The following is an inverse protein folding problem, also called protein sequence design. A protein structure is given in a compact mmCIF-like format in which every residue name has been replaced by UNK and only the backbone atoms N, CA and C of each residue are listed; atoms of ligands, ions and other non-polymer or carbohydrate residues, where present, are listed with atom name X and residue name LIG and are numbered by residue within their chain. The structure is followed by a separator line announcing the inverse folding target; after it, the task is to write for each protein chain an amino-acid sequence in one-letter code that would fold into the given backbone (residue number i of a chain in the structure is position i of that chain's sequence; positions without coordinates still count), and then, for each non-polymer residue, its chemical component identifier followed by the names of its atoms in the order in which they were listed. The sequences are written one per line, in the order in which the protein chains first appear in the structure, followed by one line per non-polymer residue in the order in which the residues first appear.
data_IF_904667715902
#
_entry.id   IF_904667715902
#
_cell.length_a   1.000
_cell.length_b   1.000
_cell.length_c   1.000
_cell.angle_alpha   90.00
_cell.angle_beta   90.00
_cell.angle_gamma   90.00
#
_symmetry.space_group_name_H-M   'P 1'
#
loop_
_entity.id
_entity.type
_entity.pdbx_description
1 polymer ?
#
# COMPACT_ATOMS: atom_id res chain seq x y z
N UNK A 1 -10.45 -26.58 -14.80
CA UNK A 1 -11.54 -25.79 -14.28
C UNK A 1 -11.54 -24.69 -14.63
N UNK A 2 -12.51 -23.58 -15.29
CA UNK A 2 -12.17 -22.32 -14.81
C UNK A 2 -12.40 -21.78 -13.90
N UNK A 3 -11.58 -20.55 -13.73
CA UNK A 3 -11.02 -19.79 -12.61
C UNK A 3 -11.16 -18.00 -12.96
N UNK A 4 -12.20 -17.36 -11.97
CA UNK A 4 -12.54 -16.08 -12.62
C UNK A 4 -10.94 -14.93 -12.34
N UNK A 5 -11.16 -14.09 -12.86
CA UNK A 5 -9.99 -13.17 -12.40
C UNK A 5 -10.35 -12.13 -12.56
N UNK A 6 -10.39 -11.28 -11.53
CA UNK A 6 -11.18 -9.68 -10.87
C UNK A 6 -10.63 -8.97 -11.98
N UNK A 7 -8.60 -8.74 -12.19
CA UNK A 7 -8.13 -7.95 -13.06
C UNK A 7 -8.68 -8.02 -14.64
N UNK A 8 -9.44 -8.89 -15.11
CA UNK A 8 -9.49 -8.96 -16.48
C UNK A 8 -11.00 -9.20 -16.67
N UNK A 9 -11.83 -9.19 -15.76
CA UNK A 9 -13.62 -10.07 -15.92
C UNK A 9 -13.16 -10.97 -16.50
N UNK A 10 -12.53 -12.00 -16.37
CA UNK A 10 -12.56 -13.02 -17.38
C UNK A 10 -12.87 -14.25 -16.70
N UNK A 11 -13.22 -15.42 -17.37
CA UNK A 11 -12.94 -16.56 -16.82
C UNK A 11 -11.65 -17.28 -17.54
N UNK A 12 -10.83 -17.84 -16.71
CA UNK A 12 -9.40 -18.46 -17.29
C UNK A 12 -9.22 -20.00 -17.02
N UNK A 13 -8.71 -20.31 -17.57
CA UNK A 13 -7.55 -22.24 -17.77
C UNK A 13 -7.01 -21.85 -16.13
N UNK A 14 -7.46 -23.51 -15.19
CA UNK A 14 -6.73 -22.75 -14.27
C UNK A 14 -5.27 -23.38 -14.17
N UNK A 15 -4.70 -23.34 -15.92
CA UNK A 15 -3.30 -23.38 -16.05
C UNK A 15 -2.48 -22.05 -16.01
N UNK A 16 -3.42 -20.93 -16.68
CA UNK A 16 -3.10 -19.77 -16.75
C UNK A 16 -3.23 -18.66 -15.53
N UNK A 17 -3.43 -19.67 -14.03
CA UNK A 17 -3.83 -18.56 -13.55
C UNK A 17 -2.37 -18.66 -12.22
N UNK A 18 -2.41 -17.50 -11.59
CA UNK A 18 -1.09 -17.51 -10.54
C UNK A 18 -2.04 -17.16 -9.19
N UNK A 19 -1.57 -17.44 -7.93
CA UNK A 19 -1.66 -16.52 -6.81
C UNK A 19 -1.14 -15.31 -6.64
N UNK A 20 -1.89 -14.01 -6.52
CA UNK A 20 -1.34 -13.37 -6.46
C UNK A 20 -1.23 -12.47 -4.81
N UNK A 21 -0.35 -12.17 -4.02
CA UNK A 21 -0.44 -11.36 -3.33
C UNK A 21 -1.14 -9.88 -3.24
N UNK A 22 -2.26 -9.64 -2.91
CA UNK A 22 -3.08 -8.41 -2.62
C UNK A 22 -2.30 -7.31 -2.20
N UNK A 23 -1.45 -7.03 -1.16
CA UNK A 23 -0.18 -6.59 -0.81
C UNK A 23 0.99 -7.66 -1.00
N UNK A 24 2.19 -7.70 -1.75
CA UNK A 24 3.10 -8.20 -1.97
C UNK A 24 3.81 -8.75 -0.52
N UNK A 25 4.30 -9.51 -0.14
CA UNK A 25 5.36 -10.10 0.93
C UNK A 25 6.26 -9.38 0.82
N UNK A 26 6.74 -8.41 0.14
CA UNK A 26 8.03 -7.38 -0.07
C UNK A 26 7.74 -6.27 0.82
N UNK A 27 6.21 -5.87 1.32
CA UNK A 27 5.50 -4.78 1.76
C UNK A 27 4.64 -5.12 2.98
N UNK A 28 5.14 -6.34 3.53
CA UNK A 28 4.25 -6.85 4.76
C UNK A 28 2.95 -7.55 4.25
N UNK A 29 3.03 -7.71 3.02
CA UNK A 29 1.87 -8.95 2.42
C UNK A 29 2.04 -10.40 3.54
N UNK A 30 1.19 -11.20 3.44
CA UNK A 30 1.26 -12.83 3.83
C UNK A 30 0.53 -13.78 2.60
N UNK A 31 1.12 -14.73 3.18
CA UNK A 31 0.23 -16.49 2.18
C UNK A 31 -1.38 -16.14 2.58
N UNK A 32 -2.01 -16.38 2.45
CA UNK A 32 -3.77 -16.59 2.40
C UNK A 32 -4.40 -15.06 2.10
N UNK A 33 -3.63 -14.03 2.18
CA UNK A 33 -4.58 -12.84 2.06
C UNK A 33 -3.61 -12.77 0.33
N UNK A 34 -4.48 -13.64 -0.73
CA UNK A 34 -4.72 -14.07 -2.01
C UNK A 34 -5.59 -14.03 -3.07
N UNK A 35 -5.48 -13.57 -4.39
CA UNK A 35 -6.74 -13.58 -4.87
C UNK A 35 -6.09 -15.11 -6.33
N UNK A 36 -7.04 -15.53 -7.15
CA UNK A 36 -6.72 -16.01 -8.71
C UNK A 36 -6.80 -14.87 -8.85
N UNK A 37 -5.78 -15.07 -10.37
CA UNK A 37 -5.38 -13.96 -11.07
C UNK A 37 -4.80 -14.34 -12.51
N UNK A 38 -4.96 -14.26 -13.62
CA UNK A 38 -4.19 -14.74 -14.83
C UNK A 38 -2.55 -14.24 -14.74
N UNK A 39 -1.85 -15.12 -14.85
CA UNK A 39 -0.13 -14.94 -14.92
C UNK A 39 0.22 -13.67 -15.80
N UNK A 40 -0.14 -13.78 -16.56
CA UNK A 40 0.57 -12.29 -17.15
C UNK A 40 0.20 -11.12 -16.86
N UNK A 41 -1.16 -10.56 -15.98
CA UNK A 41 -1.93 -9.87 -15.79
C UNK A 41 -1.15 -9.66 -14.30
N UNK A 42 -0.90 -10.70 -13.93
CA UNK A 42 0.00 -10.57 -12.33
C UNK A 42 1.00 -10.37 -12.74
N UNK A 43 2.19 -10.50 -13.38
CA UNK A 43 3.36 -9.74 -13.92
C UNK A 43 3.56 -8.89 -14.11
N UNK A 44 2.68 -8.18 -14.98
CA UNK A 44 2.63 -6.90 -15.24
C UNK A 44 2.38 -5.69 -14.17
N UNK A 45 1.04 -6.39 -13.89
CA UNK A 45 1.51 -5.35 -12.72
C UNK A 45 2.25 -5.66 -11.04
N UNK A 46 2.52 -6.69 -10.94
CA UNK A 46 4.06 -6.71 -9.99
C UNK A 46 4.96 -5.75 -10.60
N UNK A 47 5.35 -5.93 -11.61
CA UNK A 47 6.41 -5.04 -12.52
C UNK A 47 6.01 -3.47 -12.73
N UNK A 48 4.63 -2.98 -12.71
CA UNK A 48 4.13 -1.86 -13.19
C UNK A 48 3.80 -1.00 -11.93
N UNK A 49 3.23 -1.63 -11.25
CA UNK A 49 2.82 -1.03 -9.53
C UNK A 49 3.90 -1.54 -8.73
N UNK A 50 3.51 -2.92 -8.00
CA UNK A 50 4.24 -2.88 -7.19
C UNK A 50 5.54 -2.76 -6.72
N UNK A 51 6.46 -3.05 -8.03
CA UNK A 51 8.03 -2.88 -8.22
C UNK A 51 7.76 -1.43 -7.84
N UNK A 52 7.27 -0.80 -8.67
CA UNK A 52 7.29 0.81 -8.85
C UNK A 52 7.36 1.32 -6.90
N UNK A 53 5.84 0.90 -6.13
CA UNK A 53 5.65 1.22 -5.15
C UNK A 53 6.69 1.16 -4.18
N UNK A 54 7.30 -0.44 -3.91
CA UNK A 54 8.25 -0.98 -2.86
C UNK A 54 9.83 -0.41 -3.48
N UNK A 55 9.97 0.21 -4.60
CA UNK A 55 10.97 1.26 -4.80
C UNK A 55 10.78 2.55 -4.31
N UNK A 56 9.55 3.24 -3.76
CA UNK A 56 9.76 4.49 -3.21
C UNK A 56 10.24 4.49 -1.94
N UNK A 57 11.31 5.87 -2.12
CA UNK A 57 11.97 5.99 -1.01
C UNK A 57 11.82 5.35 0.60
N UNK A 58 10.28 5.78 0.95
CA UNK A 58 9.93 6.36 1.94
C UNK A 58 9.53 4.61 2.66
N UNK A 59 9.23 3.93 1.76
CA UNK A 59 8.45 2.38 1.73
C UNK A 59 9.58 1.35 1.44
N UNK A 60 10.56 1.75 0.93
CA UNK A 60 11.83 0.69 0.82
C UNK A 60 12.54 1.02 2.54
N UNK A 61 12.49 2.36 2.92
CA UNK A 61 13.07 2.84 4.33
C UNK A 61 12.37 2.06 5.06
N UNK A 62 11.09 2.22 5.24
CA UNK A 62 10.27 1.25 6.02
C UNK A 62 10.40 -0.69 6.18
N UNK A 63 10.17 -0.34 4.67
CA UNK A 63 10.90 -2.22 4.86
C UNK A 63 12.01 -2.54 5.39
N UNK A 64 13.00 -1.69 5.62
CA UNK A 64 14.49 -2.18 6.00
C UNK A 64 14.06 -2.37 7.30
N UNK A 65 13.54 -1.04 7.87
CA UNK A 65 13.32 -1.03 9.44
C UNK A 65 12.99 -2.26 9.99
N UNK A 66 11.16 -2.38 9.39
CA UNK A 66 10.82 -3.22 9.68
C UNK A 66 11.17 -5.00 9.45
N UNK A 67 12.63 -5.11 8.71
CA UNK A 67 13.14 -5.87 8.07
C UNK A 67 12.38 -7.02 7.33
N UNK A 68 11.50 -6.25 6.43
CA UNK A 68 10.26 -7.12 5.60
C UNK A 68 11.63 -7.74 4.54
N UNK A 69 10.96 -8.96 4.12
CA UNK A 69 11.40 -9.99 3.09
C UNK A 69 10.13 -10.75 2.38
N UNK A 70 10.85 -10.48 1.15
CA UNK A 70 9.75 -10.56 -0.01
C UNK A 70 10.55 -12.33 -0.21
N UNK A 71 9.63 -12.71 -1.55
CA UNK A 71 10.06 -13.99 -1.99
C UNK A 71 11.78 -14.29 -1.84
N UNK A 72 12.28 -13.04 -2.22
CA UNK A 72 13.92 -13.40 -2.76
C UNK A 72 14.66 -13.92 -1.63
N UNK A 73 14.10 -13.70 -0.26
CA UNK A 73 14.51 -13.92 1.18
C UNK A 73 16.00 -12.91 1.64
N UNK A 74 15.70 -11.58 0.84
CA UNK A 74 16.55 -10.77 0.93
C UNK A 74 15.98 -9.34 1.45
N UNK A 75 16.58 -8.75 2.39
CA UNK A 75 15.92 -7.33 2.89
C UNK A 75 16.27 -6.67 1.95
N UNK A 76 15.33 -5.59 2.04
CA UNK A 76 15.07 -4.21 1.62
C UNK A 76 16.98 -3.13 2.15
N UNK A 77 17.84 -3.10 1.04
CA UNK A 77 18.51 -2.73 0.94
C UNK A 77 18.69 -0.72 -0.22
N UNK A 78 17.89 -0.22 0.86
CA UNK A 78 17.45 1.64 0.18
C UNK A 78 18.87 2.12 -0.11
N UNK A 79 19.15 2.84 -1.04
CA UNK A 79 20.33 3.61 -1.72
C UNK A 79 19.66 4.61 -2.65
N UNK A 80 20.31 5.53 -0.76
CA UNK A 80 20.19 7.00 -1.63
C UNK A 80 21.42 7.56 -2.23
N UNK A 81 21.16 7.99 -3.71
CA UNK A 81 21.98 8.43 -4.58
C UNK A 81 22.22 10.09 -4.70
N UNK A 82 23.08 10.36 -5.29
CA UNK A 82 23.69 11.92 -5.52
C UNK A 82 23.44 12.63 -4.59
N UNK A 83 23.63 12.14 -3.23
CA UNK A 83 23.95 13.05 -1.84
C UNK A 83 25.48 13.97 -1.81
N UNK A 84 25.02 15.19 -1.66
CA UNK A 84 26.25 16.29 -1.91
C UNK A 84 26.84 16.75 -0.72
N UNK A 85 27.67 16.66 -0.01
CA UNK A 85 28.27 16.51 1.34
C UNK A 85 29.40 17.50 1.38
N UNK A 86 29.33 18.69 2.13
CA UNK A 86 29.96 19.98 2.51
C UNK A 86 30.22 20.89 1.54
N UNK A 87 30.86 22.09 1.51
CA UNK A 87 30.90 23.24 0.59
C UNK A 87 31.50 22.93 -0.45
N UNK A 88 32.32 21.77 -0.41
CA UNK A 88 32.61 20.98 -1.84
C UNK A 88 32.02 20.00 -2.70
N UNK A 89 30.71 20.07 -2.27
CA UNK A 89 29.38 19.24 -2.56
C UNK A 89 30.62 18.03 -2.92
N UNK A 90 30.93 17.23 -2.11
CA UNK A 90 31.50 15.68 -2.51
C UNK A 90 29.83 14.83 -2.97
N UNK A 91 30.49 13.96 -3.53
CA UNK A 91 28.81 13.29 -4.12
C UNK A 91 29.63 11.89 -3.49
N UNK A 92 28.45 11.52 -2.70
CA UNK A 92 28.23 10.28 -2.13
C UNK A 92 26.50 9.65 -2.23
N UNK A 93 26.90 8.37 -2.01
CA UNK A 93 25.70 7.70 -1.82
C UNK A 93 25.72 7.08 -0.42
N UNK A 94 24.36 6.96 -0.12
CA UNK A 94 23.95 6.36 1.61
C UNK A 94 23.25 5.14 0.96
N UNK A 95 23.92 3.63 1.40
CA UNK A 95 23.53 2.73 1.56
C UNK A 95 22.90 2.47 2.78
N UNK A 96 21.58 1.94 2.88
CA UNK A 96 21.39 1.49 4.29
C UNK A 96 21.30 -0.18 4.32
N UNK A 97 22.19 -0.70 5.21
CA UNK A 97 22.17 -1.73 5.06
C UNK A 97 21.88 -2.50 6.14
N UNK A 98 21.80 -2.82 7.78
CA UNK A 98 21.63 -3.56 8.48
C UNK A 98 20.34 -2.19 9.15
N UNK A 99 19.51 -2.75 9.88
CA UNK A 99 18.58 -1.37 11.02
C UNK A 99 19.49 -0.36 11.93
N UNK A 100 19.86 1.00 11.83
CA UNK A 100 20.24 1.56 11.84
C UNK A 100 21.94 1.68 11.56
N UNK A 101 22.63 1.15 10.56
CA UNK A 101 23.48 0.81 10.06
C UNK A 101 23.59 1.65 8.50
N UNK A 102 24.26 2.62 8.40
CA UNK A 102 24.90 3.24 6.84
C UNK A 102 25.99 2.95 6.60
N UNK A 103 26.43 2.91 5.26
CA UNK A 103 27.30 3.46 4.19
C UNK A 103 27.57 4.71 3.81
N UNK A 104 28.36 5.50 3.85
CA UNK A 104 28.88 6.65 2.86
C UNK A 104 29.68 6.43 1.61
N UNK A 105 29.46 5.77 0.63
CA UNK A 105 30.24 5.60 -0.54
C UNK A 105 30.51 6.64 -1.46
N UNK A 106 31.73 7.02 -2.18
CA UNK A 106 32.11 8.37 -3.00
C UNK A 106 31.92 7.48 -4.14
N UNK A 107 31.32 7.68 -5.17
CA UNK A 107 31.23 7.21 -6.74
C UNK A 107 32.46 7.85 -7.07
N UNK A 108 33.12 8.75 -6.93
CA UNK A 108 34.03 9.34 -7.37
C UNK A 108 35.73 8.74 -7.40
N UNK A 109 36.02 8.47 -6.05
CA UNK A 109 36.57 7.59 -5.41
C UNK A 109 36.52 6.00 -6.03
N UNK A 110 35.40 5.69 -6.04
CA UNK A 110 34.97 4.37 -5.87
C UNK A 110 35.25 3.78 -4.10
N UNK A 111 34.90 4.19 -3.19
CA UNK A 111 35.56 4.04 -1.50
C UNK A 111 34.41 4.56 -0.82
N UNK A 112 34.73 3.56 0.23
CA UNK A 112 33.88 3.77 1.63
C UNK A 112 34.53 5.22 2.22
N UNK A 113 33.69 6.18 3.07
CA UNK A 113 33.87 7.21 3.51
C UNK A 113 33.80 7.48 4.96
N UNK A 114 34.61 7.50 5.98
CA UNK A 114 34.79 7.44 7.16
C UNK A 114 33.51 8.75 7.49
N UNK A 115 32.56 8.37 8.22
CA UNK A 115 31.94 8.71 9.13
C UNK A 115 32.23 10.25 9.79
N UNK A 116 33.37 9.87 10.31
CA UNK A 116 33.90 11.11 11.40
C UNK A 116 34.19 11.73 10.26
N UNK A 117 34.86 11.96 8.95
CA UNK A 117 35.19 13.01 8.57
C UNK A 117 33.80 13.76 7.86
N UNK A 118 32.49 13.41 8.13
CA UNK A 118 32.15 14.00 7.79
C UNK A 118 30.30 14.55 8.84
N UNK A 119 31.52 15.03 9.92
CA UNK A 119 30.89 15.53 11.42
C UNK A 119 30.75 16.89 10.86
N UNK A 120 29.75 17.71 11.63
CA UNK A 120 29.57 18.90 11.33
C UNK A 120 29.40 19.08 10.06
N UNK A 121 29.56 18.70 8.83
CA UNK A 121 29.40 18.62 7.58
C UNK A 121 27.54 18.83 6.87
N UNK A 122 27.03 19.88 6.59
CA UNK A 122 26.01 19.43 5.73
C UNK A 122 25.43 18.75 4.64
N UNK A 123 24.92 18.22 4.76
CA UNK A 123 24.26 17.13 3.54
C UNK A 123 23.03 18.05 2.68
N UNK A 124 23.01 17.96 0.95
CA UNK A 124 22.07 17.77 0.41
C UNK A 124 21.28 16.78 -0.08
N UNK A 125 20.01 16.41 -0.45
CA UNK A 125 19.59 14.95 -1.20
C UNK A 125 18.33 15.67 -1.32
N UNK A 126 18.46 15.07 -3.15
CA UNK A 126 17.06 15.31 -3.62
C UNK A 126 16.02 14.01 -3.98
N UNK A 127 15.30 13.35 -3.24
CA UNK A 127 14.84 12.53 -3.60
C UNK A 127 13.58 12.59 -4.95
N UNK A 128 13.42 11.89 -5.09
CA UNK A 128 11.90 11.46 -6.69
C UNK A 128 11.22 10.96 -5.83
N UNK A 129 10.36 11.23 -5.25
CA UNK A 129 9.40 10.52 -4.69
C UNK A 129 7.66 10.61 -5.78
N UNK A 130 6.81 10.15 -6.31
CA UNK A 130 5.81 9.82 -7.29
C UNK A 130 4.47 9.42 -6.39
N UNK A 131 3.18 10.26 -6.83
CA UNK A 131 2.10 9.82 -5.80
C UNK A 131 1.30 9.20 -6.92
N UNK A 132 1.76 8.95 -8.45
CA UNK A 132 0.88 7.76 -9.18
C UNK A 132 1.14 6.65 -8.80
N UNK A 133 2.72 5.89 -8.41
CA UNK A 133 2.44 4.39 -8.19
C UNK A 133 1.62 4.05 -6.98
N UNK A 134 1.62 4.61 -5.83
CA UNK A 134 1.00 4.79 -4.72
C UNK A 134 -0.48 4.36 -4.89
N UNK A 135 -1.25 5.71 -5.56
CA UNK A 135 -2.68 5.57 -6.09
C UNK A 135 -2.73 4.28 -6.93
N UNK A 136 -2.46 4.02 -7.95
CA UNK A 136 -2.84 2.79 -9.03
C UNK A 136 -2.55 1.49 -7.99
N UNK A 137 -1.24 1.58 -6.79
CA UNK A 137 -1.77 0.16 -5.90
C UNK A 137 -2.43 0.20 -5.28
N UNK A 138 -3.22 1.34 -4.43
CA UNK A 138 -4.40 1.53 -3.98
C UNK A 138 -5.59 0.83 -4.46
N UNK A 139 -5.82 1.71 -6.00
CA UNK A 139 -7.03 0.81 -6.39
C UNK A 139 -6.19 -0.39 -7.28
N UNK A 140 -5.06 -1.24 -7.47
CA UNK A 140 -5.47 -2.42 -7.18
C UNK A 140 -5.61 -3.17 -5.73
N UNK A 141 -5.18 -2.75 -5.08
CA UNK A 141 -5.46 -3.42 -3.24
C UNK A 141 -6.90 -3.11 -3.25
N UNK A 142 -8.07 -2.11 -3.59
CA UNK A 142 -9.03 -1.92 -3.16
C UNK A 142 -10.01 -3.42 -4.75
N UNK A 143 -9.59 -3.45 -5.69
CA UNK A 143 -10.16 -4.23 -6.62
C UNK A 143 -10.22 -6.04 -5.25
N UNK A 144 -9.03 -5.88 -5.61
CA UNK A 144 -8.62 -7.14 -4.95
C UNK A 144 -8.83 -7.72 -3.53
N UNK A 145 -8.90 -6.94 -2.38
CA UNK A 145 -9.33 -6.89 -1.38
C UNK A 145 -11.00 -6.99 -1.18
N UNK A 146 -11.50 -5.81 -2.15
CA UNK A 146 -13.08 -6.45 -2.10
C UNK A 146 -13.36 -7.42 -2.62
N UNK A 147 -12.80 -7.61 -3.66
CA UNK A 147 -13.06 -9.24 -3.93
C UNK A 147 -13.26 -10.24 -3.09
N UNK A 148 -11.74 -10.51 -2.47
CA UNK A 148 -11.03 -11.20 -1.21
C UNK A 148 -12.25 -11.64 -0.09
N UNK A 149 -12.86 -9.89 0.00
CA UNK A 149 -13.64 -10.02 1.28
C UNK A 149 -15.04 -10.32 1.13
N UNK A 150 -16.01 -10.00 0.30
CA UNK A 150 -16.92 -9.62 -0.25
C UNK A 150 -17.23 -10.69 -1.15
N UNK A 151 -16.10 -11.48 -2.15
CA UNK A 151 -16.57 -12.17 -2.91
C UNK A 151 -17.09 -12.01 -4.25
N UNK A 152 -18.33 -12.40 -5.14
CA UNK A 152 -19.15 -11.88 -6.06
C UNK A 152 -19.92 -11.04 -5.55
N UNK A 153 -20.41 -10.45 -4.23
CA UNK A 153 -21.35 -9.37 -3.87
C UNK A 153 -20.14 -8.28 -4.27
N UNK A 154 -19.06 -8.04 -3.89
CA UNK A 154 -18.15 -6.86 -4.30
C UNK A 154 -17.96 -7.16 -6.15
N UNK A 155 -18.00 -7.87 -6.68
CA UNK A 155 -17.95 -8.16 -8.45
C UNK A 155 -18.98 -7.48 -8.96
N UNK A 156 -20.23 -7.47 -8.11
CA UNK A 156 -21.53 -7.77 -8.90
C UNK A 156 -22.16 -6.05 -8.83
N UNK A 157 -21.74 -5.23 -7.67
CA UNK A 157 -22.23 -4.28 -7.17
C UNK A 157 -21.62 -3.08 -6.84
N UNK A 158 -20.10 -3.62 -7.23
CA UNK A 158 -18.85 -2.35 -6.80
C UNK A 158 -18.68 -1.99 -8.36
N UNK A 159 -18.06 -0.29 -8.41
CA UNK A 159 -17.39 -0.24 -9.59
C UNK A 159 -15.71 -0.22 -9.97
N UNK A 160 -16.15 -2.24 -10.25
CA UNK A 160 -14.77 -2.60 -10.27
C UNK A 160 -14.13 -2.57 -11.54
N UNK A 161 -14.75 -1.35 -12.90
CA UNK A 161 -14.48 -1.44 -13.90
C UNK A 161 -13.35 -0.43 -13.78
N UNK A 162 -13.94 0.91 -13.46
CA UNK A 162 -12.83 1.90 -13.19
C UNK A 162 -11.72 1.55 -12.51
N UNK A 163 -11.76 0.99 -11.00
CA UNK A 163 -10.84 0.14 -11.00
C UNK A 163 -9.71 -0.53 -11.92
N UNK A 164 -10.46 -1.80 -12.82
CA UNK A 164 -9.80 -2.36 -13.74
C UNK A 164 -9.02 -1.21 -14.85
N UNK A 165 -9.30 -0.32 -15.18
CA UNK A 165 -8.91 0.46 -16.29
C UNK A 165 -7.71 0.92 -15.49
N UNK A 166 -7.68 1.40 -13.88
CA UNK A 166 -6.31 1.94 -13.83
C UNK A 166 -5.17 0.68 -13.32
N UNK A 167 -5.56 -0.70 -12.67
CA UNK A 167 -4.57 -1.94 -12.72
C UNK A 167 -4.51 -1.83 -14.12
N UNK A 168 -4.70 -2.07 -14.85
CA UNK A 168 -4.40 -2.04 -16.37
C UNK A 168 -3.43 -1.53 -17.17
N UNK A 169 -3.93 -0.33 -16.63
CA UNK A 169 -3.40 1.08 -17.52
C UNK A 169 -1.38 1.12 -18.26
N UNK A 170 -1.75 1.25 -19.23
CA UNK A 170 0.05 1.63 -20.05
C UNK A 170 0.70 3.02 -19.06
N UNK A 171 2.18 2.60 -18.32
CA UNK A 171 2.76 3.53 -18.00
C UNK A 171 2.46 4.83 -18.34
N UNK A 172 2.73 5.18 -19.47
CA UNK A 172 2.32 6.68 -20.80
C UNK A 172 1.37 7.24 -20.89
N UNK A 173 0.19 6.96 -20.25
CA UNK A 173 -1.24 7.08 -19.97
C UNK A 173 -1.53 7.40 -18.55
N UNK A 174 -0.76 6.85 -17.34
CA UNK A 174 -1.27 6.99 -16.55
C UNK A 174 -1.77 8.39 -15.81
N UNK A 175 -1.45 9.84 -16.26
CA UNK A 175 -1.70 10.78 -15.26
C UNK A 175 -3.57 11.12 -15.96
N UNK A 176 -2.87 10.66 -17.38
CA UNK A 176 -4.47 11.09 -18.15
C UNK A 176 -5.92 10.28 -17.81
N UNK A 177 -5.29 8.97 -17.23
CA UNK A 177 -6.32 8.22 -16.77
C UNK A 177 -6.97 8.50 -15.79
N UNK A 178 -5.70 8.73 -14.63
CA UNK A 178 -6.05 9.48 -13.38
C UNK A 178 -6.96 10.45 -13.28
N UNK A 179 -6.33 11.32 -13.89
CA UNK A 179 -7.37 12.84 -14.35
C UNK A 179 -8.17 12.57 -14.55
N UNK A 180 -8.78 11.76 -15.62
CA UNK A 180 -9.98 11.45 -15.86
C UNK A 180 -10.78 10.54 -15.43
N UNK A 181 -10.42 10.03 -14.10
CA UNK A 181 -10.78 9.01 -12.95
C UNK A 181 -12.23 9.37 -12.26
N UNK A 182 -13.06 9.17 -12.65
CA UNK A 182 -14.31 9.52 -11.09
C UNK A 182 -13.67 9.30 -9.66
N UNK A 183 -12.86 7.93 -9.79
CA UNK A 183 -12.53 7.55 -8.24
C UNK A 183 -12.25 9.01 -7.67
N UNK A 184 -12.43 8.80 -6.27
CA UNK A 184 -11.84 9.78 -5.34
C UNK A 184 -10.81 9.06 -4.97
N UNK A 185 -9.35 10.08 -4.82
CA UNK A 185 -8.08 9.74 -4.28
C UNK A 185 -7.68 10.56 -2.81
N UNK A 186 -6.78 9.71 -1.78
CA UNK A 186 -6.68 10.42 -1.06
C UNK A 186 -5.14 9.73 -0.33
N UNK A 187 -4.22 10.63 -1.20
CA UNK A 187 -3.01 10.34 -1.08
C UNK A 187 -2.45 10.97 0.42
N UNK A 188 -1.16 9.97 0.45
CA UNK A 188 -0.28 10.57 1.98
C UNK A 188 -0.18 11.25 2.09
N UNK A 189 0.43 12.34 1.29
CA UNK A 189 1.01 13.81 1.37
C UNK A 189 -0.24 14.97 1.26
N UNK A 190 -0.99 14.72 0.48
CA UNK A 190 -2.02 16.19 0.38
C UNK A 190 -3.69 15.56 0.81
N UNK A 191 -4.16 16.26 1.76
CA UNK A 191 -5.50 15.86 1.89
C UNK A 191 -6.02 17.16 2.03
N UNK A 192 -7.80 17.25 1.38
CA UNK A 192 -8.57 18.52 1.09
C UNK A 192 -8.98 18.34 3.10
N UNK A 193 -9.07 19.97 3.33
CA UNK A 193 -10.11 19.88 4.30
C UNK A 193 -10.65 19.28 4.79
N UNK A 194 -11.85 18.82 4.29
CA UNK A 194 -13.21 17.73 3.96
C UNK A 194 -13.05 16.61 4.40
N UNK A 195 -11.58 15.64 3.92
CA UNK A 195 -10.96 14.75 4.09
C UNK A 195 -10.26 14.21 5.41
N UNK A 196 -9.66 15.27 5.91
CA UNK A 196 -9.12 15.06 7.03
C UNK A 196 -8.91 14.55 8.65
N UNK A 197 -10.66 14.19 8.97
CA UNK A 197 -11.29 13.06 9.47
C UNK A 197 -10.55 11.70 9.35
N UNK A 198 -11.18 11.18 7.80
CA UNK A 198 -11.32 10.10 7.23
C UNK A 198 -9.22 9.52 7.45
N UNK A 199 -8.42 10.71 6.46
CA UNK A 199 -7.37 10.03 6.86
C UNK A 199 -6.52 10.58 7.84
N UNK A 200 -7.37 10.94 9.21
CA UNK A 200 -6.46 10.96 10.25
C UNK A 200 -6.95 9.60 10.93
N UNK A 201 -8.34 8.79 11.12
CA UNK A 201 -8.56 7.28 11.11
C UNK A 201 -8.17 6.56 10.43
N UNK A 202 -7.81 6.38 9.15
CA UNK A 202 -7.39 5.70 8.39
C UNK A 202 -5.67 5.01 8.54
N UNK A 203 -5.47 6.37 9.33
CA UNK A 203 -3.31 6.40 9.68
C UNK A 203 -3.48 6.16 11.13
N UNK A 204 -4.31 6.05 12.28
CA UNK A 204 -4.37 5.86 13.16
C UNK A 204 -4.86 4.08 13.11
N UNK A 205 -6.26 3.59 12.37
CA UNK A 205 -5.84 2.39 12.16
C UNK A 205 -4.73 1.44 12.11
N UNK A 206 -3.95 1.96 10.66
CA UNK A 206 -3.07 1.17 10.29
C UNK A 206 -1.95 1.15 11.62
N UNK A 207 -1.96 1.96 12.02
CA UNK A 207 -0.78 2.04 13.38
C UNK A 207 -0.64 1.07 14.41
N UNK A 208 -2.38 0.90 15.07
CA UNK A 208 -3.01 -0.01 15.63
C UNK A 208 -1.83 -1.40 16.01
N UNK A 209 -1.48 -1.81 14.85
CA UNK A 209 -0.59 -3.03 15.01
C UNK A 209 0.92 -2.83 14.14
N UNK A 210 1.26 -1.57 13.84
CA UNK A 210 2.23 -1.70 12.77
C UNK A 210 2.32 -2.36 11.79
N UNK A 211 1.84 -3.09 11.55
CA UNK A 211 1.97 -4.15 10.12
C UNK A 211 0.73 -3.37 9.02
N UNK A 212 1.29 -4.75 7.84
CA UNK A 212 0.08 -3.73 6.62
C UNK A 212 -1.35 -3.97 6.71
N UNK A 213 -2.31 -3.36 6.59
CA UNK A 213 -3.78 -3.30 6.93
C UNK A 213 -3.93 -2.56 5.54
N UNK A 214 -5.33 -3.04 5.11
CA UNK A 214 -6.87 -2.71 4.15
C UNK A 214 -7.79 -2.67 5.19
N UNK A 215 -8.50 -1.48 4.86
CA UNK A 215 -9.63 -0.93 5.66
C UNK A 215 -10.38 -0.60 4.87
N UNK A 216 -11.78 -1.43 4.46
CA UNK A 216 -12.98 -1.10 3.78
C UNK A 216 -14.05 -0.21 4.37
N UNK A 217 -14.32 0.73 4.40
CA UNK A 217 -15.38 1.51 5.29
C UNK A 217 -16.38 1.87 4.40
N UNK A 218 -17.51 1.11 4.35
CA UNK A 218 -19.08 1.12 4.03
C UNK A 218 -19.69 2.56 4.31
N UNK A 219 -20.00 3.44 3.09
CA UNK A 219 -20.88 4.30 3.16
C UNK A 219 -22.06 4.24 2.24
N UNK A 220 -22.96 5.22 2.71
CA UNK A 220 -24.30 5.03 1.83
C UNK A 220 -24.04 4.58 0.35
N UNK A 221 -23.24 5.22 -0.54
CA UNK A 221 -22.72 4.90 -1.83
C UNK A 221 -22.18 3.82 -2.53
N UNK A 222 -21.13 3.65 -1.22
CA UNK A 222 -20.07 2.84 -1.76
C UNK A 222 -19.08 2.55 -0.56
N UNK A 223 -17.41 2.50 -0.73
CA UNK A 223 -16.87 2.26 -0.04
C UNK A 223 -15.51 3.06 0.12
N UNK A 224 -14.93 3.78 1.12
CA UNK A 224 -13.55 4.43 1.27
C UNK A 224 -12.63 2.80 1.29
N UNK A 225 -12.03 2.52 0.18
CA UNK A 225 -10.85 1.24 0.76
C UNK A 225 -9.37 2.08 0.99
N UNK A 226 -8.70 2.05 2.24
CA UNK A 226 -8.00 2.83 2.65
C UNK A 226 -6.45 1.37 3.14
N UNK A 227 -5.16 1.64 2.66
CA UNK A 227 -4.15 0.80 2.48
C UNK A 227 -3.32 1.18 3.05
N UNK A 228 -2.25 0.75 4.21
CA UNK A 228 -1.77 1.01 5.40
C UNK A 228 -0.63 -0.12 4.60
N UNK A 229 0.61 0.34 4.67
CA UNK A 229 1.93 -0.53 4.70
C UNK A 229 2.78 -0.19 5.97
N UNK A 230 3.28 -1.87 6.43
CA UNK A 230 3.65 -1.53 7.82
C UNK A 230 3.92 -0.72 8.60
N UNK A 231 1.86 -0.29 9.07
CA UNK A 231 1.71 0.61 9.80
C UNK A 231 1.84 2.43 9.36
N UNK A 232 2.29 2.57 7.96
CA UNK A 232 2.09 4.01 7.43
C UNK A 232 0.91 3.56 6.31
N UNK A 233 0.14 4.76 6.83
CA UNK A 233 -1.23 5.23 5.52
C UNK A 233 -0.15 5.51 3.99
N UNK A 234 -0.40 4.94 3.17
CA UNK A 234 0.11 4.76 1.89
C UNK A 234 -1.10 5.83 0.84
N UNK A 235 -2.19 5.65 1.28
CA UNK A 235 -3.61 6.54 0.51
C UNK A 235 -4.76 5.53 0.49
N UNK A 236 -5.67 6.21 0.15
CA UNK A 236 -7.36 5.61 -0.04
C UNK A 236 -7.50 5.90 -1.15
N UNK A 237 -8.69 4.92 -1.68
CA UNK A 237 -9.75 5.81 -2.62
C UNK A 237 -11.25 5.00 -2.49
N UNK A 238 -11.92 6.01 -3.21
CA UNK A 238 -13.59 6.03 -2.43
C UNK A 238 -14.07 5.07 -4.19
N UNK A 239 -15.14 4.27 -3.99
CA UNK A 239 -15.59 3.23 -4.91
C UNK A 239 -17.08 3.34 -4.59
N UNK A 240 -17.96 3.73 -5.58
CA UNK A 240 -18.75 3.84 -5.79
C UNK A 240 -19.81 1.90 -5.43
N UNK A 241 -20.87 1.70 -4.90
CA UNK A 241 -21.17 0.99 -4.84
C UNK A 241 -22.74 0.48 -4.80
N UNK A 242 -23.53 -0.58 -5.01
CA UNK A 242 -24.57 -0.64 -4.97
C UNK A 242 -24.76 -1.02 -3.85
N UNK A 243 -25.09 -0.70 -2.52
CA UNK A 243 -24.98 -1.14 -1.00
C UNK A 243 -25.84 -2.27 -0.72
N UNK A 244 -26.99 -2.24 -1.20
CA UNK A 244 -28.02 -3.12 -0.41
C UNK A 244 -28.04 -4.58 -0.13
N UNK A 245 -26.67 -4.98 -1.39
CA UNK A 245 -26.15 -7.06 -0.41
C UNK A 245 -25.44 -7.29 0.27
N UNK A 246 -24.92 -5.76 0.22
CA UNK A 246 -23.56 -5.75 1.37
C UNK A 246 -23.89 -5.98 2.86
N UNK A 247 -23.11 -7.02 3.60
CA UNK A 247 -22.96 -7.14 5.19
C UNK A 247 -22.52 -6.32 5.90
N UNK A 248 -23.44 -5.69 6.88
CA UNK A 248 -23.41 -4.63 7.68
C UNK A 248 -23.09 -4.62 9.16
N UNK A 249 -23.45 -6.02 9.38
CA UNK A 249 -23.58 -6.73 11.01
C UNK A 249 -22.19 -6.93 11.53
N UNK A 250 -22.03 -7.95 12.60
CA UNK A 250 -21.07 -8.56 12.72
C UNK A 250 -19.74 -8.15 12.49
N UNK A 251 -19.01 -8.97 12.10
CA UNK A 251 -17.66 -8.57 11.50
C UNK A 251 -17.39 -7.88 10.08
N UNK A 252 -19.02 -7.26 9.78
CA UNK A 252 -18.88 -6.58 8.47
C UNK A 252 -19.49 -5.28 9.01
N UNK A 253 -19.87 -4.87 10.16
CA UNK A 253 -20.21 -3.47 10.56
C UNK A 253 -19.44 -2.13 10.64
N UNK A 254 -20.58 -1.59 9.42
CA UNK A 254 -19.67 -0.37 8.87
C UNK A 254 -18.17 -0.84 7.94
N UNK A 255 -18.34 -1.85 7.49
CA UNK A 255 -17.51 -2.44 6.91
C UNK A 255 -16.10 -3.46 7.47
N UNK A 256 -15.18 -3.75 7.18
CA UNK A 256 -14.09 -4.80 7.37
C UNK A 256 -12.80 -4.05 7.41
N UNK A 257 -11.99 -4.82 8.31
CA UNK A 257 -10.27 -4.69 8.58
C UNK A 257 -9.69 -5.73 8.20
N UNK A 258 -8.29 -5.86 7.58
CA UNK A 258 -7.73 -6.61 7.59
C UNK A 258 -5.95 -6.55 7.71
N UNK A 259 -5.83 -6.73 8.84
CA UNK A 259 -4.44 -6.83 9.41
C UNK A 259 -3.81 -8.04 8.98
N UNK A 260 -2.14 -7.79 8.81
CA UNK A 260 -1.34 -8.85 8.51
C UNK A 260 -0.42 -8.93 8.90
N UNK A 261 -0.66 -9.41 10.38
CA UNK A 261 0.70 -9.38 11.51
C UNK A 261 1.22 -10.45 10.91
N UNK A 262 2.05 -10.42 10.82
CA UNK A 262 3.58 -11.68 10.96
C UNK A 262 3.34 -12.63 11.95
N UNK A 263 3.24 -12.16 13.25
CA UNK A 263 3.47 -12.94 14.32
C UNK A 263 1.93 -13.60 14.73
N UNK A 264 0.86 -13.14 14.37
CA UNK A 264 -0.62 -13.67 14.82
C UNK A 264 -0.81 -14.10 13.45
N UNK A 265 -0.90 -13.88 12.02
CA UNK A 265 -1.79 -14.35 10.95
C UNK A 265 -2.22 -13.20 10.32
N UNK A 266 -3.05 -13.45 9.58
CA UNK A 266 -4.57 -12.36 9.09
C UNK A 266 -5.15 -12.63 10.35
N UNK A 267 -5.30 -11.39 10.27
CA UNK A 267 -6.56 -11.01 11.28
C UNK A 267 -7.66 -10.17 11.09
N UNK A 268 -9.24 -10.07 11.28
CA UNK A 268 -9.72 -9.41 10.92
C UNK A 268 -10.94 -9.09 11.98
N UNK A 269 -11.11 -7.77 11.82
CA UNK A 269 -12.71 -7.37 12.39
C UNK A 269 -13.12 -6.18 11.92
N UNK A 270 -14.43 -6.00 12.40
CA UNK A 270 -15.28 -4.82 11.71
C UNK A 270 -14.77 -3.53 11.59
N UNK A 271 -14.93 -2.40 10.82
CA UNK A 271 -14.63 -1.41 10.54
C UNK A 271 -14.86 -0.35 11.96
N UNK A 272 -16.16 -0.58 12.07
CA UNK A 272 -16.60 -0.16 13.86
C UNK A 272 -15.64 -0.77 14.79
N UNK A 273 -15.45 -2.16 15.05
CA UNK A 273 -14.81 -2.21 16.39
C UNK A 273 -13.18 -1.65 16.17
N UNK A 274 -12.45 -1.73 15.06
CA UNK A 274 -11.28 -0.94 14.81
C UNK A 274 -11.13 0.43 14.97
N UNK A 275 -12.74 1.27 14.51
CA UNK A 275 -12.88 2.85 15.11
C UNK A 275 -12.67 3.28 16.92
N UNK A 276 -13.56 1.88 17.31
CA UNK A 276 -13.80 1.89 18.77
C UNK A 276 -12.24 1.65 19.39
N UNK A 277 -11.39 0.91 18.81
CA UNK A 277 -10.41 0.57 19.89
C UNK A 277 -9.28 2.29 19.19
N UNK A 278 -9.56 2.65 18.31
CA UNK A 278 -9.10 4.03 18.48
C UNK A 278 -9.18 5.17 19.23
N UNK A 279 -10.33 5.22 19.37
CA UNK A 279 -11.29 5.74 20.02
C UNK A 279 -11.05 5.95 21.67
N UNK A 280 -11.26 4.23 22.10
CA UNK A 280 -10.17 4.15 23.15
C UNK A 280 -8.56 4.38 23.88
N UNK A 281 -7.96 4.87 22.54
CA UNK A 281 -6.92 4.97 22.81
C UNK A 281 -6.55 6.68 23.29
N UNK A 282 -7.79 7.32 22.41
CA UNK A 282 -7.74 8.48 22.71
C UNK A 282 -8.67 9.30 23.76
N UNK A 283 -9.40 8.09 25.29
CA UNK A 283 -9.90 8.05 25.84
C UNK A 283 -11.68 8.04 25.66
N UNK A 284 -12.33 8.02 24.35
CA UNK A 284 -13.42 7.75 24.71
C UNK A 284 -13.99 6.79 24.67
N UNK A 285 -15.13 6.70 25.54
CA UNK A 285 -15.51 5.55 26.14
C UNK A 285 -16.53 4.09 25.26
N UNK A 286 -16.57 3.53 25.21
CA UNK A 286 -17.03 2.58 24.13
C UNK A 286 -18.32 2.76 23.91
N UNK A 287 -19.19 3.54 24.42
CA UNK A 287 -21.08 3.32 24.60
C UNK A 287 -20.84 4.62 23.77
N UNK A 288 -19.68 5.56 23.36
CA UNK A 288 -19.54 6.48 22.37
C UNK A 288 -19.02 6.36 21.01
N UNK A 289 -18.91 5.24 21.03
CA UNK A 289 -18.59 4.65 19.61
C UNK A 289 -19.41 4.28 18.41
#
# INVERSE_FOLDING_TARGET
MAVYCIYSNQLMSSADISREHIIPLSMGGMDGFEIPVGKEINKKVGSKIDGKVSNDPFIALDRKNAQVKGHSGKLAQPVWKNVKVGDEKQPLQIRFNAPGETEHWCPKTKTTVDTSSLAGKKGEIQLKVDIIPPLLFVAKVALAAGYYVYGDIFKNNADITSLQDLVNIEPKNQEKVLSSSRLRFIDRFQHEEKDIGDYLMFKEIGELKSCSTVTLMQHQDGFVVAVSILGKFLGAVDVDAQMNDFPNEGNHRQGHVVFLDRENGIETMSFYDAVCIVGERYGLQPQNC
#
